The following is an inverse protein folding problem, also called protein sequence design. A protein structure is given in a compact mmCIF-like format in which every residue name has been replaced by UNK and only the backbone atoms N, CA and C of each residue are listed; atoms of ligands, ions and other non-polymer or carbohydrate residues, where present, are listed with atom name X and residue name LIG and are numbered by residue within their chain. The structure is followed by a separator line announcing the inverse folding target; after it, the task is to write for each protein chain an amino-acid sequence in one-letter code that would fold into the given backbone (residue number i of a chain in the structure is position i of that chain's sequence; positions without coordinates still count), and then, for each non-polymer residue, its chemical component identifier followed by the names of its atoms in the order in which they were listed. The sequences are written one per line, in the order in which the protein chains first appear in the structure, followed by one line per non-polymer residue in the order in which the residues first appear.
data_IF_617036983077
#
_entry.id   IF_617036983077
#
_cell.length_a   1.000
_cell.length_b   1.000
_cell.length_c   1.000
_cell.angle_alpha   90.00
_cell.angle_beta   90.00
_cell.angle_gamma   90.00
#
_symmetry.space_group_name_H-M   'P 1'
#
loop_
_entity.id
_entity.type
_entity.pdbx_description
1 polymer ?
#
# COMPACT_ATOMS: atom_id res chain seq x y z
N UNK A 1 -74.35 -8.34 -4.53
CA UNK A 1 -73.09 -8.97 -4.15
C UNK A 1 -72.18 -8.60 -4.83
N UNK A 2 -70.66 -8.32 -4.39
CA UNK A 2 -69.51 -7.44 -5.23
C UNK A 2 -69.09 -8.77 -6.17
N UNK A 3 -68.85 -8.17 -7.13
CA UNK A 3 -68.17 -8.46 -8.00
C UNK A 3 -66.50 -8.08 -7.74
N UNK A 4 -65.61 -9.35 -7.37
CA UNK A 4 -64.35 -8.98 -6.75
C UNK A 4 -62.91 -8.32 -7.74
N UNK A 5 -62.75 -7.00 -7.73
CA UNK A 5 -61.58 -6.63 -8.01
C UNK A 5 -60.00 -6.71 -7.98
N UNK A 6 -59.50 -8.28 -8.94
CA UNK A 6 -58.30 -8.81 -8.40
C UNK A 6 -57.17 -8.64 -9.77
N UNK A 7 -57.65 -7.70 -9.93
CA UNK A 7 -56.39 -7.06 -11.48
C UNK A 7 -55.39 -6.32 -10.90
N UNK A 8 -55.49 -5.37 -9.62
CA UNK A 8 -54.76 -4.39 -9.51
C UNK A 8 -53.12 -5.03 -8.32
N UNK A 9 -53.56 -5.93 -7.81
CA UNK A 9 -52.85 -6.21 -6.68
C UNK A 9 -51.46 -7.16 -6.98
N UNK A 10 -51.95 -7.74 -7.93
CA UNK A 10 -50.35 -8.55 -8.66
C UNK A 10 -49.80 -7.33 -9.47
N UNK A 11 -49.98 -6.43 -10.14
CA UNK A 11 -49.24 -5.34 -10.99
C UNK A 11 -48.61 -4.31 -9.83
N UNK A 12 -49.13 -3.63 -8.65
CA UNK A 12 -48.62 -3.47 -7.70
C UNK A 12 -46.93 -4.05 -6.83
N UNK A 13 -47.43 -5.66 -6.32
CA UNK A 13 -46.23 -6.29 -6.01
C UNK A 13 -44.73 -6.30 -6.98
N UNK A 14 -45.69 -6.43 -8.32
CA UNK A 14 -44.60 -6.56 -9.55
C UNK A 14 -43.67 -5.48 -9.46
N UNK A 15 -44.00 -4.32 -9.40
CA UNK A 15 -43.19 -3.13 -9.35
C UNK A 15 -42.11 -3.02 -8.22
N UNK A 16 -42.62 -3.21 -6.76
CA UNK A 16 -41.65 -3.09 -5.31
C UNK A 16 -40.75 -3.57 -5.61
N UNK A 17 -40.60 -5.44 -6.45
CA UNK A 17 -39.59 -6.49 -6.99
C UNK A 17 -38.49 -5.87 -7.53
N UNK A 18 -38.77 -5.00 -8.02
CA UNK A 18 -37.63 -4.67 -9.62
C UNK A 18 -36.96 -3.10 -9.13
N UNK A 19 -37.46 -2.62 -7.62
CA UNK A 19 -36.84 -1.82 -7.46
C UNK A 19 -35.56 -2.21 -6.77
N UNK A 20 -35.54 -3.19 -5.79
CA UNK A 20 -34.48 -3.81 -5.26
C UNK A 20 -33.54 -4.18 -5.77
N UNK A 21 -33.52 -4.53 -6.89
CA UNK A 21 -32.31 -4.99 -8.09
C UNK A 21 -31.15 -3.82 -8.28
N UNK A 22 -31.57 -2.61 -8.05
CA UNK A 22 -30.42 -1.77 -8.65
C UNK A 22 -29.86 -0.96 -7.80
N UNK A 23 -29.53 -1.88 -6.54
CA UNK A 23 -28.78 -1.21 -4.91
C UNK A 23 -26.93 -2.21 -5.70
N UNK A 24 -27.16 -2.16 -6.59
CA UNK A 24 -25.50 -2.62 -7.19
C UNK A 24 -24.75 -1.48 -7.39
N UNK A 25 -24.48 -0.90 -6.08
CA UNK A 25 -23.23 0.28 -6.19
C UNK A 25 -21.89 -0.67 -6.47
N UNK A 26 -21.56 -0.77 -7.84
CA UNK A 26 -20.39 -1.54 -8.25
C UNK A 26 -19.53 -0.24 -8.68
N UNK A 27 -18.99 0.18 -8.04
CA UNK A 27 -17.49 0.85 -8.19
C UNK A 27 -17.06 0.60 -9.10
N UNK A 28 -16.60 1.23 -10.97
CA UNK A 28 -16.40 1.03 -11.92
C UNK A 28 -15.05 0.05 -11.02
N UNK A 29 -14.28 -0.95 -11.59
CA UNK A 29 -12.79 -1.50 -11.33
C UNK A 29 -12.02 -0.03 -11.78
N UNK A 30 -11.55 0.71 -11.52
CA UNK A 30 -10.51 1.23 -12.31
C UNK A 30 -8.94 0.73 -11.67
N UNK A 31 -8.25 0.30 -12.99
CA UNK A 31 -7.23 -0.11 -13.02
C UNK A 31 -6.25 0.30 -12.14
N UNK A 32 -5.45 0.31 -11.28
CA UNK A 32 -4.21 0.66 -10.95
C UNK A 32 -2.97 0.46 -11.86
N UNK A 33 -2.13 1.35 -11.57
CA UNK A 33 -0.72 1.63 -12.46
C UNK A 33 -0.13 0.22 -11.94
N UNK A 34 -0.23 -0.44 -11.04
CA UNK A 34 0.46 -1.67 -10.24
C UNK A 34 -0.08 -2.94 -11.31
N UNK A 35 -2.13 -2.38 -11.30
CA UNK A 35 -2.41 -3.75 -11.87
C UNK A 35 -1.73 -3.88 -13.43
N UNK A 36 -1.92 -2.55 -14.47
CA UNK A 36 -1.34 -2.84 -15.65
C UNK A 36 0.08 -3.08 -15.72
N UNK A 37 1.15 -2.95 -14.59
CA UNK A 37 2.74 -3.64 -14.16
C UNK A 37 2.38 -5.31 -14.90
N UNK A 38 1.39 -5.48 -13.22
CA UNK A 38 1.06 -7.26 -13.17
C UNK A 38 0.22 -7.64 -14.67
N UNK A 39 -0.33 -7.04 -15.63
CA UNK A 39 -1.21 -7.17 -16.12
C UNK A 39 0.37 -7.57 -17.89
N UNK A 40 1.26 -6.96 -17.83
CA UNK A 40 2.33 -6.65 -18.76
C UNK A 40 3.41 -7.51 -18.09
N UNK A 41 3.37 -8.71 -17.20
CA UNK A 41 4.15 -9.56 -16.19
C UNK A 41 3.69 -10.98 -15.93
N UNK A 42 2.92 -10.52 -16.93
CA UNK A 42 1.79 -11.88 -16.87
C UNK A 42 2.74 -13.39 -17.21
N UNK A 43 3.50 -13.15 -18.09
CA UNK A 43 4.57 -14.27 -18.91
C UNK A 43 5.29 -14.59 -17.79
N UNK A 44 5.90 -13.09 -16.50
CA UNK A 44 7.12 -14.14 -16.05
C UNK A 44 6.75 -14.62 -15.02
N UNK A 45 7.48 -15.88 -14.43
CA UNK A 45 7.09 -16.29 -13.88
C UNK A 45 6.93 -16.09 -12.26
N UNK A 46 8.02 -15.32 -11.82
CA UNK A 46 7.85 -14.62 -10.38
C UNK A 46 8.92 -13.13 -11.07
N UNK A 47 7.62 -11.99 -9.83
CA UNK A 47 8.63 -10.81 -9.71
C UNK A 47 8.00 -10.66 -8.57
N UNK A 48 8.63 -9.24 -8.54
CA UNK A 48 8.55 -8.19 -7.23
C UNK A 48 8.66 -6.74 -7.67
N UNK A 49 7.65 -5.99 -7.37
CA UNK A 49 7.24 -4.60 -8.15
C UNK A 49 7.25 -3.71 -6.78
N UNK A 50 8.58 -2.77 -6.56
CA UNK A 50 9.08 -1.94 -5.72
C UNK A 50 8.31 -0.48 -6.37
N UNK A 51 7.87 0.31 -5.00
CA UNK A 51 8.02 1.15 -5.16
C UNK A 51 9.23 2.83 -4.96
N UNK A 52 9.69 2.67 -6.05
CA UNK A 52 11.48 3.16 -6.15
C UNK A 52 11.35 4.10 -6.01
N UNK A 53 10.26 5.40 -6.30
CA UNK A 53 10.74 6.58 -5.97
C UNK A 53 8.77 7.33 -6.57
N UNK A 54 8.36 8.41 -5.60
CA UNK A 54 7.41 9.43 -5.63
C UNK A 54 7.37 10.36 -6.25
N UNK A 55 6.85 11.85 -6.85
CA UNK A 55 7.11 12.59 -7.17
C UNK A 55 5.54 13.47 -7.28
N UNK A 56 5.47 14.61 -6.34
CA UNK A 56 4.66 15.92 -6.60
C UNK A 56 4.88 16.94 -7.04
N UNK A 57 4.15 17.07 -8.05
CA UNK A 57 4.96 18.40 -8.89
C UNK A 57 3.39 19.58 -9.24
N UNK A 58 3.89 20.44 -9.32
CA UNK A 58 2.95 21.55 -10.07
C UNK A 58 2.19 22.26 -7.85
N UNK A 59 1.74 23.44 -8.81
CA UNK A 59 1.53 24.54 -7.51
C UNK A 59 -0.08 25.04 -7.79
N UNK A 60 -0.65 24.94 -9.11
CA UNK A 60 -2.01 25.28 -8.94
C UNK A 60 -2.83 23.90 -9.54
N UNK A 61 -2.10 23.41 -10.99
CA UNK A 61 -2.81 21.92 -11.11
C UNK A 61 -1.48 21.01 -10.78
N UNK A 62 -2.00 19.75 -9.53
CA UNK A 62 -0.32 19.08 -9.37
C UNK A 62 -0.68 17.49 -10.40
N UNK A 63 0.71 17.16 -10.68
CA UNK A 63 0.59 15.72 -11.22
C UNK A 63 1.17 14.83 -10.02
N UNK A 64 1.03 13.68 -9.93
CA UNK A 64 0.98 12.75 -9.21
C UNK A 64 2.12 11.85 -10.20
N UNK A 65 3.48 11.56 -9.96
CA UNK A 65 4.09 10.44 -10.11
C UNK A 65 4.68 9.18 -9.58
N UNK A 66 4.86 8.15 -10.08
CA UNK A 66 5.39 7.00 -9.13
C UNK A 66 6.19 6.24 -10.04
N UNK A 67 7.20 5.88 -9.72
CA UNK A 67 8.47 5.14 -10.56
C UNK A 67 8.64 3.87 -9.84
N UNK A 68 8.28 2.62 -10.51
CA UNK A 68 8.73 1.40 -10.31
C UNK A 68 10.32 0.68 -10.01
N UNK A 69 10.57 0.04 -9.39
CA UNK A 69 11.60 -1.29 -9.83
C UNK A 69 11.20 -2.65 -9.43
N UNK A 70 11.29 -3.15 -10.93
CA UNK A 70 10.76 -4.89 -10.81
C UNK A 70 11.66 -5.40 -11.00
N UNK A 71 11.65 -6.47 -10.43
CA UNK A 71 12.67 -7.62 -10.26
C UNK A 71 11.95 -8.73 -10.81
N UNK A 72 12.28 -9.56 -11.98
CA UNK A 72 11.98 -10.29 -12.71
C UNK A 72 12.72 -11.54 -12.70
N UNK A 73 12.10 -12.62 -12.39
CA UNK A 73 13.07 -13.38 -12.17
C UNK A 73 12.30 -15.21 -13.07
N UNK A 74 12.82 -15.10 -14.50
CA UNK A 74 12.25 -16.11 -15.55
C UNK A 74 13.06 -17.49 -15.01
N UNK A 75 14.46 -17.63 -14.84
CA UNK A 75 15.17 -18.65 -14.31
C UNK A 75 15.80 -18.27 -13.07
N UNK A 76 17.28 -18.74 -13.03
CA UNK A 76 17.91 -18.50 -11.46
C UNK A 76 18.45 -17.36 -11.06
N UNK A 77 18.75 -16.41 -11.92
CA UNK A 77 19.37 -15.04 -11.54
C UNK A 77 17.63 -13.87 -11.45
N UNK A 78 17.51 -13.38 -10.98
CA UNK A 78 16.51 -12.45 -10.99
C UNK A 78 17.17 -10.75 -11.84
N UNK A 79 16.49 -10.52 -12.75
CA UNK A 79 17.03 -9.01 -13.32
C UNK A 79 16.06 -7.97 -12.70
N UNK A 80 16.94 -6.83 -12.86
CA UNK A 80 16.24 -5.99 -12.20
C UNK A 80 15.98 -5.04 -13.44
N UNK A 81 14.71 -4.20 -13.98
CA UNK A 81 14.42 -2.90 -14.40
C UNK A 81 13.32 -1.83 -13.57
N UNK A 82 13.67 -0.11 -14.20
CA UNK A 82 13.30 0.37 -13.28
C UNK A 82 12.50 1.43 -14.05
N UNK A 83 11.11 1.35 -13.89
CA UNK A 83 10.26 1.93 -15.10
C UNK A 83 10.54 3.42 -15.55
N UNK A 84 9.92 3.68 -16.58
CA UNK A 84 9.44 5.19 -16.27
C UNK A 84 8.58 5.75 -15.68
N UNK A 85 8.74 7.45 -15.26
CA UNK A 85 7.57 7.69 -14.18
C UNK A 85 6.75 7.74 -14.65
N UNK A 86 5.55 7.26 -14.30
CA UNK A 86 4.03 7.36 -14.77
C UNK A 86 3.36 7.72 -13.90
N UNK A 87 2.37 8.50 -14.35
CA UNK A 87 1.40 9.42 -13.61
C UNK A 87 0.21 8.44 -12.79
N UNK A 88 -0.16 8.84 -11.75
CA UNK A 88 -1.04 8.03 -10.54
C UNK A 88 -1.83 9.30 -10.37
N UNK A 89 -3.28 8.97 -10.03
CA UNK A 89 -4.07 9.58 -9.56
C UNK A 89 -3.50 10.10 -7.88
N UNK A 90 -4.50 11.51 -7.57
CA UNK A 90 -4.07 11.92 -6.10
C UNK A 90 -4.29 10.31 -5.47
N UNK A 91 -5.35 10.55 -4.94
CA UNK A 91 -5.76 9.16 -4.34
C UNK A 91 -4.73 8.15 -4.10
N UNK A 92 -4.08 7.16 -5.24
CA UNK A 92 -3.53 6.42 -4.97
C UNK A 92 -1.98 6.90 -4.87
N UNK A 93 -1.72 7.78 -4.48
CA UNK A 93 -0.23 8.50 -4.57
C UNK A 93 -0.28 8.31 -3.54
N UNK A 94 -1.47 8.98 -2.52
CA UNK A 94 -1.64 9.39 -0.61
C UNK A 94 -1.76 7.97 -0.40
N UNK A 95 -2.58 7.08 -1.03
CA UNK A 95 -2.32 5.69 -0.34
C UNK A 95 -1.10 5.44 -0.03
N UNK A 96 -0.28 5.45 -1.02
CA UNK A 96 1.25 4.65 -0.92
C UNK A 96 2.16 5.60 -0.41
N UNK A 97 2.06 6.65 -0.04
CA UNK A 97 2.88 8.18 0.67
C UNK A 97 4.15 6.77 1.30
N UNK A 98 3.63 6.09 2.29
CA UNK A 98 4.40 5.61 3.32
C UNK A 98 5.37 4.36 2.94
N UNK A 99 5.04 3.91 1.35
CA UNK A 99 5.49 2.68 0.57
C UNK A 99 6.79 3.08 0.04
N UNK A 100 7.44 3.90 0.06
CA UNK A 100 8.78 4.28 -0.62
C UNK A 100 9.75 3.11 -0.38
N UNK A 101 10.78 2.07 -1.01
CA UNK A 101 11.60 1.10 -1.10
C UNK A 101 10.61 -0.13 -0.27
N UNK A 102 9.24 -0.07 -0.63
CA UNK A 102 8.39 -1.47 -0.40
C UNK A 102 7.90 -1.73 -1.23
N UNK A 103 8.21 -3.29 -1.39
CA UNK A 103 7.13 -4.04 -2.64
C UNK A 103 5.98 -3.72 -2.03
N UNK A 104 5.43 -3.21 -3.39
CA UNK A 104 3.39 -3.13 -3.22
C UNK A 104 2.57 -4.12 -3.95
N UNK A 105 3.42 -4.97 -4.84
CA UNK A 105 3.06 -6.46 -5.81
C UNK A 105 4.13 -7.40 -5.58
N UNK A 106 4.17 -8.87 -5.67
CA UNK A 106 4.69 -10.07 -5.97
C UNK A 106 4.32 -11.05 -6.32
N UNK A 107 4.93 -11.56 -7.31
CA UNK A 107 4.13 -13.07 -8.14
C UNK A 107 5.33 -14.30 -7.56
N UNK A 108 4.93 -15.27 -6.93
CA UNK A 108 5.74 -16.05 -6.38
C UNK A 108 5.60 -17.24 -7.54
N UNK A 109 6.62 -18.23 -7.43
CA UNK A 109 6.87 -19.27 -8.48
C UNK A 109 5.73 -19.94 -8.42
N UNK A 110 4.38 -20.14 -7.60
CA UNK A 110 3.31 -20.71 -7.86
C UNK A 110 2.68 -20.18 -8.11
N UNK A 111 2.72 -19.15 -8.65
CA UNK A 111 1.84 -18.31 -10.10
C UNK A 111 1.04 -17.55 -9.28
N UNK A 112 1.12 -17.45 -7.58
CA UNK A 112 0.46 -16.42 -6.49
C UNK A 112 0.98 -14.98 -6.86
N UNK A 113 -0.04 -14.13 -6.93
CA UNK A 113 -0.15 -12.60 -6.72
C UNK A 113 -0.05 -12.25 -5.29
N UNK A 114 0.83 -11.90 -4.73
CA UNK A 114 0.40 -10.93 -3.83
C UNK A 114 0.49 -9.33 -4.15
N UNK A 115 -1.02 -8.72 -4.09
CA UNK A 115 -0.97 -7.34 -4.07
C UNK A 115 -1.19 -6.83 -2.44
N UNK A 116 0.19 -6.60 -1.80
CA UNK A 116 0.31 -6.05 -0.68
C UNK A 116 2.03 -5.43 -0.23
N UNK A 117 1.77 -4.33 0.58
CA UNK A 117 2.89 -3.73 1.17
C UNK A 117 3.79 -4.48 1.73
N UNK A 118 4.86 -4.78 1.59
CA UNK A 118 5.43 -5.30 2.62
C UNK A 118 7.35 -4.98 2.71
N UNK A 119 8.58 -5.03 3.34
CA UNK A 119 9.46 -4.71 3.19
C UNK A 119 9.97 -5.49 1.69
N UNK A 120 10.68 -4.80 0.42
CA UNK A 120 11.16 -5.15 -0.47
C UNK A 120 11.82 -6.68 -0.10
N UNK A 121 11.34 -7.71 -1.16
CA UNK A 121 11.68 -9.07 -0.50
C UNK A 121 11.45 -10.38 0.23
N UNK A 122 10.40 -9.58 0.77
CA UNK A 122 9.22 -10.90 1.69
C UNK A 122 8.76 -11.34 1.10
N UNK A 123 8.36 -11.18 0.40
CA UNK A 123 7.40 -11.96 -0.24
C UNK A 123 7.77 -13.16 -1.07
N UNK A 124 8.77 -13.14 -1.56
CA UNK A 124 9.58 -14.18 -2.45
C UNK A 124 11.15 -14.67 -2.63
N UNK A 125 11.90 -14.13 -1.24
CA UNK A 125 13.11 -14.42 -1.01
C UNK A 125 13.48 -14.30 0.60
N UNK A 126 13.11 -13.22 0.89
CA UNK A 126 13.94 -13.80 2.70
C UNK A 126 12.88 -14.54 2.69
N UNK A 127 13.45 -15.76 3.91
CA UNK A 127 12.54 -16.92 4.30
C UNK A 127 12.71 -18.35 3.58
N UNK A 128 13.24 -18.06 2.39
CA UNK A 128 13.07 -18.99 1.45
C UNK A 128 14.32 -19.75 1.32
N UNK A 129 14.33 -21.09 1.53
CA UNK A 129 15.58 -21.82 1.86
C UNK A 129 16.68 -21.65 0.34
N UNK A 130 16.35 -21.75 -0.55
CA UNK A 130 16.40 -21.30 -2.40
C UNK A 130 17.54 -20.43 -2.05
N UNK A 131 17.42 -19.10 -1.77
CA UNK A 131 18.13 -18.02 -1.78
C UNK A 131 19.17 -18.02 -0.62
N UNK A 132 18.79 -18.44 0.79
CA UNK A 132 19.71 -18.40 2.04
C UNK A 132 18.95 -18.97 3.05
N UNK A 133 19.90 -18.47 4.19
CA UNK A 133 19.46 -19.61 5.48
C UNK A 133 19.17 -18.35 6.58
N UNK A 134 18.89 -18.94 7.59
CA UNK A 134 18.83 -18.08 8.96
C UNK A 134 20.04 -18.35 9.56
N UNK A 135 20.66 -17.30 10.30
CA UNK A 135 22.45 -17.54 11.07
C UNK A 135 21.59 -16.94 12.66
N UNK A 136 22.11 -17.67 13.09
CA UNK A 136 21.98 -17.20 14.50
C UNK A 136 23.17 -15.92 15.50
N UNK A 137 22.36 -14.85 14.91
CA UNK A 137 23.13 -14.14 16.03
C UNK A 137 23.33 -13.88 17.31
N UNK A 138 23.72 -12.92 17.96
CA UNK A 138 23.84 -12.34 19.44
C UNK A 138 22.43 -12.51 19.95
N UNK A 139 22.23 -12.61 21.27
CA UNK A 139 21.14 -13.00 22.20
C UNK A 139 19.93 -13.14 21.42
N UNK A 140 20.33 -14.69 20.92
CA UNK A 140 19.45 -15.07 20.56
C UNK A 140 18.12 -14.87 19.21
N UNK A 141 18.21 -14.01 19.09
CA UNK A 141 18.24 -13.86 17.31
C UNK A 141 18.90 -13.91 16.29
N UNK A 142 17.85 -15.13 15.23
CA UNK A 142 18.66 -15.34 14.19
C UNK A 142 18.38 -14.07 12.95
N UNK A 143 18.67 -13.83 12.07
CA UNK A 143 18.80 -13.04 11.21
C UNK A 143 18.84 -13.71 9.78
N UNK A 144 18.49 -12.95 9.02
CA UNK A 144 18.61 -13.53 6.88
C UNK A 144 19.80 -13.51 6.45
N UNK A 145 20.15 -14.51 6.29
CA UNK A 145 21.79 -14.59 5.04
C UNK A 145 21.19 -15.14 3.78
N UNK A 146 21.88 -14.37 2.76
CA UNK A 146 21.36 -14.88 1.46
C UNK A 146 22.99 -15.38 0.97
N UNK A 147 22.55 -16.50 0.40
CA UNK A 147 23.85 -17.25 -0.24
C UNK A 147 24.70 -16.50 -1.10
N UNK A 148 25.87 -16.93 -1.29
CA UNK A 148 26.99 -15.73 -1.92
C UNK A 148 26.13 -15.32 -3.29
N UNK A 149 25.84 -16.17 -3.56
CA UNK A 149 24.82 -16.36 -5.52
C UNK A 149 24.24 -15.10 -5.18
N UNK A 150 23.31 -15.06 -4.24
CA UNK A 150 22.17 -14.05 -4.47
C UNK A 150 22.70 -12.98 -3.23
N UNK A 151 23.90 -12.82 -2.97
CA UNK A 151 24.50 -11.47 -2.16
C UNK A 151 24.12 -10.31 -2.51
N UNK A 152 23.78 -9.81 -3.91
CA UNK A 152 23.61 -8.84 -4.88
C UNK A 152 22.26 -8.40 -3.99
N UNK A 153 20.89 -9.75 -3.59
CA UNK A 153 19.89 -8.76 -3.42
C UNK A 153 19.96 -8.31 -2.28
N UNK A 154 20.71 -8.22 -1.37
CA UNK A 154 21.01 -6.70 0.13
C UNK A 154 20.84 -5.46 -0.56
N UNK A 155 21.45 -5.37 -2.11
CA UNK A 155 21.66 -4.13 -2.75
C UNK A 155 20.46 -3.78 -3.10
N UNK A 156 19.44 -4.74 -3.87
CA UNK A 156 18.36 -4.55 -4.53
C UNK A 156 17.08 -4.46 -4.00
N UNK A 157 16.85 -5.20 -2.51
CA UNK A 157 16.56 -4.85 -1.71
C UNK A 157 16.69 -4.11 -0.99
N UNK A 158 17.76 -3.12 -0.73
CA UNK A 158 18.12 -1.77 0.19
C UNK A 158 18.33 -2.91 1.91
N UNK A 159 18.63 -4.45 1.75
CA UNK A 159 18.93 -5.01 3.12
C UNK A 159 20.45 -4.67 3.39
N UNK A 160 21.40 -3.96 2.72
CA UNK A 160 22.80 -3.38 3.00
C UNK A 160 23.11 -2.51 4.16
N UNK A 161 21.89 -2.12 4.46
CA UNK A 161 21.17 -1.30 5.54
C UNK A 161 20.50 -1.26 6.68
N UNK A 162 20.12 -2.63 7.00
CA UNK A 162 19.30 -3.61 8.05
C UNK A 162 19.47 -5.18 7.85
N UNK A 163 19.75 -5.23 9.39
CA UNK A 163 19.43 -6.99 8.90
C UNK A 163 18.06 -7.61 9.11
N UNK A 164 17.63 -8.35 8.70
CA UNK A 164 16.65 -8.61 8.30
C UNK A 164 16.31 -9.85 9.61
N UNK A 165 15.72 -9.15 10.71
CA UNK A 165 15.12 -10.68 11.54
C UNK A 165 14.38 -11.56 11.64
N UNK A 166 14.37 -12.75 12.13
CA UNK A 166 13.78 -13.58 11.71
C UNK A 166 12.13 -13.59 12.26
N UNK A 167 12.20 -13.07 14.04
CA UNK A 167 11.01 -12.70 14.35
C UNK A 167 9.83 -12.00 13.71
N UNK A 168 10.79 -10.46 12.84
CA UNK A 168 9.89 -9.60 12.06
C UNK A 168 9.57 -10.34 10.59
N UNK A 169 9.70 -11.22 10.21
CA UNK A 169 9.72 -12.17 8.91
C UNK A 169 8.80 -12.83 9.49
N UNK A 170 8.67 -13.80 10.67
CA UNK A 170 7.39 -14.25 11.11
C UNK A 170 6.26 -13.60 11.44
N UNK A 171 6.40 -12.25 12.07
CA UNK A 171 5.47 -11.51 12.38
C UNK A 171 4.53 -11.24 10.82
N UNK A 172 5.34 -10.69 9.94
CA UNK A 172 5.12 -10.35 8.43
C UNK A 172 4.09 -11.83 8.12
N UNK A 173 5.15 -12.83 7.99
CA UNK A 173 4.34 -14.11 6.93
C UNK A 173 2.91 -14.40 7.96
N UNK A 174 2.93 -14.55 8.90
CA UNK A 174 1.56 -15.39 10.00
C UNK A 174 1.09 -14.00 10.11
N UNK A 175 1.13 -13.13 10.12
CA UNK A 175 0.22 -11.77 10.80
C UNK A 175 -0.21 -10.66 9.55
N UNK A 176 0.59 -10.49 8.45
CA UNK A 176 0.01 -9.02 7.60
C UNK A 176 0.70 -10.05 6.01
N UNK A 177 1.15 -10.76 6.06
CA UNK A 177 0.84 -11.48 4.59
C UNK A 177 -0.21 -11.82 4.08
N UNK A 178 -1.19 -11.41 2.75
CA UNK A 178 -2.12 -11.59 2.37
C UNK A 178 -3.46 -10.51 2.65
N UNK A 179 -3.03 -9.75 3.86
CA UNK A 179 -4.43 -9.07 5.09
C UNK A 179 -3.93 -7.78 5.03
N UNK A 180 -2.79 -7.27 5.22
CA UNK A 180 -2.74 -5.68 5.39
C UNK A 180 -1.38 -5.32 5.08
N UNK A 181 -0.53 -4.30 5.04
CA UNK A 181 0.40 -3.73 4.79
C UNK A 181 1.65 -3.90 6.25
N UNK A 182 2.54 -4.33 6.01
CA UNK A 182 3.60 -4.41 6.78
C UNK A 182 5.27 -3.46 6.61
N UNK A 183 5.38 -2.53 7.67
CA UNK A 183 6.15 -1.60 7.87
C UNK A 183 7.45 -2.05 9.06
N UNK A 184 6.97 -3.34 9.54
CA UNK A 184 8.17 -3.76 10.56
C UNK A 184 7.84 -3.49 12.07
N UNK A 185 8.57 -3.48 12.81
CA UNK A 185 8.30 -2.71 14.21
C UNK A 185 8.61 -1.43 14.51
N UNK A 186 8.17 -0.50 15.23
CA UNK A 186 8.34 0.63 15.76
C UNK A 186 9.34 0.88 16.29
N UNK A 187 10.47 2.10 16.25
CA UNK A 187 11.42 2.28 17.13
C UNK A 187 11.18 3.97 17.05
N UNK A 188 11.37 4.46 18.02
CA UNK A 188 11.12 6.14 18.36
C UNK A 188 9.99 6.61 17.69
N UNK A 189 8.70 5.65 17.59
CA UNK A 189 7.38 6.28 17.17
C UNK A 189 7.49 6.07 15.40
N UNK A 190 8.77 5.73 14.94
CA UNK A 190 8.82 5.53 13.27
C UNK A 190 8.80 3.80 12.68
N UNK A 191 8.34 3.83 12.07
CA UNK A 191 8.53 2.04 11.00
C UNK A 191 9.57 1.95 10.73
N UNK A 192 10.40 0.81 11.15
CA UNK A 192 11.74 0.21 10.27
C UNK A 192 11.42 0.53 8.88
N UNK A 193 10.40 -0.12 8.03
CA UNK A 193 10.33 0.24 6.41
C UNK A 193 9.22 1.48 6.23
N UNK A 194 9.53 1.67 4.68
CA UNK A 194 8.71 2.50 4.59
C UNK A 194 9.53 4.20 4.43
N UNK A 195 8.55 5.15 3.60
CA UNK A 195 9.42 6.41 3.03
C UNK A 195 9.63 6.98 4.27
N UNK A 196 9.50 6.97 5.39
CA UNK A 196 10.00 7.95 6.78
C UNK A 196 10.95 6.96 7.48
N UNK A 197 11.53 5.66 7.25
CA UNK A 197 12.09 4.80 8.26
C UNK A 197 13.90 5.10 7.90
N UNK A 198 14.23 5.36 9.27
CA UNK A 198 15.90 5.24 9.13
C UNK A 198 16.79 4.61 7.76
N UNK A 199 15.77 3.15 7.13
CA UNK A 199 16.71 2.08 6.33
C UNK A 199 16.49 2.73 5.26
N UNK A 200 14.95 3.40 4.89
CA UNK A 200 14.92 4.71 3.18
C UNK A 200 16.05 5.82 3.28
N UNK A 201 15.67 6.41 4.33
CA UNK A 201 17.26 7.46 4.41
C UNK A 201 18.32 6.87 4.30
N UNK A 202 19.01 6.24 4.68
CA UNK A 202 20.09 5.85 4.64
C UNK A 202 20.64 5.30 3.17
N UNK A 203 19.80 4.73 2.09
CA UNK A 203 19.53 3.94 1.21
C UNK A 203 19.38 4.79 -0.30
N UNK A 204 19.00 6.19 0.13
CA UNK A 204 18.36 7.14 -0.79
C UNK A 204 19.34 8.32 -1.17
N UNK A 205 19.59 8.87 -2.07
CA UNK A 205 20.20 10.24 -2.37
C UNK A 205 20.40 11.22 -1.37
N UNK A 206 20.82 12.52 -0.89
CA UNK A 206 20.31 13.56 -0.54
C UNK A 206 19.32 14.23 -0.83
N UNK A 207 19.20 14.34 -2.23
CA UNK A 207 18.05 15.01 -2.99
C UNK A 207 16.54 14.65 -2.51
N UNK A 208 16.55 12.83 -2.18
CA UNK A 208 15.65 12.39 -1.52
C UNK A 208 15.07 13.14 -0.12
N UNK A 209 15.55 13.73 0.50
CA UNK A 209 15.16 14.47 1.98
C UNK A 209 14.09 15.10 1.51
N UNK A 210 14.48 15.87 0.50
CA UNK A 210 13.63 17.29 0.28
C UNK A 210 12.23 17.04 -0.58
N UNK A 211 12.51 15.82 -1.09
CA UNK A 211 11.08 14.94 -1.76
C UNK A 211 10.43 14.67 -0.78
N UNK A 212 10.71 14.43 0.07
CA UNK A 212 9.97 13.40 0.99
C UNK A 212 9.65 14.75 2.26
N UNK A 213 10.04 15.35 2.44
CA UNK A 213 9.78 16.89 3.12
C UNK A 213 8.58 17.51 2.26
N UNK A 214 8.56 17.69 1.19
CA UNK A 214 7.84 18.29 0.26
C UNK A 214 6.63 17.49 0.41
N UNK A 215 6.37 15.74 0.18
CA UNK A 215 5.39 14.97 0.16
C UNK A 215 4.81 15.10 1.27
N UNK A 216 5.43 14.90 2.13
CA UNK A 216 5.13 14.65 4.06
C UNK A 216 4.21 16.70 4.18
N UNK A 217 4.83 17.61 3.88
CA UNK A 217 4.08 18.72 4.00
C UNK A 217 2.26 18.51 3.09
N UNK A 218 2.42 18.06 1.81
CA UNK A 218 1.59 18.40 0.72
C UNK A 218 0.63 16.75 1.34
N UNK A 219 1.14 16.31 2.29
CA UNK A 219 0.31 14.97 2.15
C UNK A 219 -0.76 15.46 3.96
N UNK A 220 -0.26 16.49 4.69
CA UNK A 220 -0.77 16.94 5.80
C UNK A 220 -1.94 17.60 5.28
N UNK A 221 -1.69 18.72 3.60
CA UNK A 221 -2.90 19.31 3.31
C UNK A 221 -3.75 18.32 2.91
N UNK A 222 -3.41 17.39 2.17
CA UNK A 222 -4.55 16.22 1.50
C UNK A 222 -4.93 15.92 2.94
N UNK A 223 -4.65 15.15 3.70
CA UNK A 223 -5.75 14.83 5.26
C UNK A 223 -6.69 15.32 5.84
N UNK A 224 -5.97 16.88 5.94
CA UNK A 224 -6.82 18.22 6.46
C UNK A 224 -7.90 18.22 5.52
N UNK A 225 -7.94 18.46 4.07
CA UNK A 225 -8.86 18.38 3.21
C UNK A 225 -9.81 16.89 3.15
N UNK A 226 -9.29 15.79 3.22
CA UNK A 226 -10.18 14.64 3.62
C UNK A 226 -11.30 14.40 4.88
N UNK A 227 -10.40 15.04 5.75
CA UNK A 227 -10.77 15.18 7.25
C UNK A 227 -12.40 16.32 7.08
N UNK A 228 -11.51 17.42 6.73
CA UNK A 228 -13.40 18.23 6.41
C UNK A 228 -14.08 18.08 5.49
N UNK A 229 -14.12 17.41 4.43
CA UNK A 229 -15.26 16.64 3.91
C UNK A 229 -16.16 15.64 4.66
N UNK A 230 -15.26 14.57 5.40
CA UNK A 230 -15.98 13.56 6.29
C UNK A 230 -16.39 14.15 7.45
N UNK A 231 -16.14 15.21 8.19
CA UNK A 231 -16.81 15.56 9.19
C UNK A 231 -18.20 16.66 8.49
N UNK A 232 -18.17 17.35 7.44
CA UNK A 232 -19.35 17.89 6.24
C UNK A 232 -20.52 17.25 6.08
N UNK A 233 -20.40 16.14 5.93
CA UNK A 233 -21.06 14.69 6.36
C UNK A 233 -21.83 13.68 7.19
N UNK A 234 -21.51 14.35 8.66
CA UNK A 234 -21.38 13.42 9.57
C UNK A 234 -22.91 14.31 10.63
N UNK A 235 -22.96 15.94 10.30
CA UNK A 235 -23.93 16.74 10.64
C UNK A 235 -25.11 16.91 10.21
N UNK A 236 -25.95 15.49 10.12
CA UNK A 236 -27.14 15.30 10.24
C UNK A 236 -28.15 14.80 11.12
N UNK A 237 -27.92 14.74 12.51
CA UNK A 237 -28.75 14.68 13.34
C UNK A 237 -27.96 15.08 15.18
N UNK A 238 -27.44 16.16 15.90
CA UNK A 238 -27.78 16.28 16.83
C UNK A 238 -28.36 17.65 17.30
N UNK A 239 -30.08 17.37 17.79
CA UNK A 239 -30.53 18.46 18.60
C UNK A 239 -29.58 18.03 20.03
N UNK A 240 -28.85 18.81 20.40
CA UNK A 240 -29.10 19.47 22.11
C UNK A 240 -28.58 20.59 22.25
N UNK A 241 -28.70 21.18 22.75
CA UNK A 241 -28.83 22.44 23.77
C UNK A 241 -27.66 23.44 23.76
N UNK A 242 -27.75 24.88 23.67
CA UNK A 242 -27.73 25.58 24.33
C UNK A 242 -27.23 25.59 26.12
N UNK A 243 -26.14 25.87 26.34
CA UNK A 243 -25.68 27.04 27.21
C UNK A 243 -25.01 28.60 27.29
N UNK A 244 -25.81 29.37 27.88
CA UNK A 244 -25.35 30.83 27.92
C UNK A 244 -24.07 30.43 29.21
N UNK A 245 -23.65 31.82 29.49
CA UNK A 245 -22.92 32.12 30.34
C UNK A 245 -21.31 31.37 30.41
N UNK A 246 -19.81 32.20 30.91
CA UNK A 246 -19.73 33.60 30.47
C UNK A 246 -18.67 34.16 31.45
N UNK A 247 -17.75 35.01 31.25
CA UNK A 247 -16.99 35.75 32.39
C UNK A 247 -15.79 35.24 32.10
N UNK A 248 -14.77 36.14 32.13
CA UNK A 248 -13.29 36.88 32.45
C UNK A 248 -13.04 36.15 33.64
N UNK A 249 -11.32 36.42 33.71
CA UNK A 249 -10.50 36.23 34.87
C UNK A 249 -9.48 35.71 35.23
N UNK A 250 -7.82 36.68 35.23
CA UNK A 250 -6.81 36.59 35.23
C UNK A 250 -5.69 35.69 34.98
#
# INVERSE_FOLDING_TARGET
KKFLNTGNKTILYSFILIVFLIQGCGSEYVKSPVDDLISKLDKVPKFTIILNDMDAEGTFFKTYKHQYKILKQYDSIPQEEITPWTEVSEDFFWKHENDLGMEIAAKGEDGKIVKGVAPAGFSNYVGNPKYGHWVNGAGGTSVWEFFGYYAFMNTIFNMGSYRVGRGWYDDYNNNYRYRKPYYGPMDGGVSKYGTYSKTTYDTKPPTFLDKVAKIKQKGSSFKDRVAKKVTRSGDKNNYNFRSRGGGFGK
#
